data_IF_048909946492
#
_entry.id   IF_048909946492
#
_cell.length_a   1.000
_cell.length_b   1.000
_cell.length_c   1.000
_cell.angle_alpha   90.00
_cell.angle_beta   90.00
_cell.angle_gamma   90.00
#
_symmetry.space_group_name_H-M   'P 1'
#
loop_
_entity.id
_entity.type
_entity.pdbx_description
1 polymer ?
#
# COMPACT_ATOMS: atom_id res chain seq x y z
N UNK A 1 -8.21 -2.70 24.44
CA UNK A 1 -7.30 -2.09 24.18
C UNK A 1 -7.75 -3.32 22.31
N UNK A 2 -7.65 -2.09 21.37
CA UNK A 2 -7.78 -2.94 19.97
C UNK A 2 -6.81 -3.61 19.37
N UNK A 3 -7.42 -5.07 19.18
CA UNK A 3 -6.69 -6.19 18.69
C UNK A 3 -5.40 -5.45 17.70
N UNK A 4 -3.92 -5.42 17.51
CA UNK A 4 -3.12 -5.13 16.41
C UNK A 4 -2.32 -6.14 15.67
N UNK A 5 -2.59 -6.54 14.42
CA UNK A 5 -2.04 -7.49 13.80
C UNK A 5 -0.95 -6.61 13.04
N UNK A 6 0.20 -7.12 13.26
CA UNK A 6 1.39 -6.65 12.04
C UNK A 6 1.57 -8.22 10.94
N UNK A 7 1.59 -8.24 9.61
CA UNK A 7 2.18 -8.48 8.51
C UNK A 7 2.80 -8.00 7.90
N UNK A 8 4.18 -8.79 8.17
CA UNK A 8 5.41 -8.46 7.49
C UNK A 8 5.69 -9.18 6.54
N UNK A 9 6.63 -8.52 4.68
CA UNK A 9 7.05 -9.76 4.11
C UNK A 9 7.36 -9.19 2.73
N UNK A 10 8.23 -10.19 1.62
CA UNK A 10 8.71 -9.72 0.76
C UNK A 10 7.62 -8.99 -0.37
N UNK A 11 7.87 -8.32 -1.65
CA UNK A 11 7.39 -8.52 -2.66
C UNK A 11 6.51 -9.61 -2.95
N UNK A 12 5.06 -9.72 -3.26
CA UNK A 12 4.61 -10.61 -4.15
C UNK A 12 4.14 -11.75 -3.39
N UNK A 13 4.46 -11.87 -1.71
CA UNK A 13 4.37 -12.76 -1.08
C UNK A 13 2.81 -13.08 -0.72
N UNK A 14 1.71 -12.39 -1.17
CA UNK A 14 0.55 -12.65 -0.74
C UNK A 14 0.03 -11.89 0.24
N UNK A 15 1.13 -11.18 0.95
CA UNK A 15 0.52 -10.82 2.29
C UNK A 15 -0.63 -9.81 2.00
N UNK A 16 -0.73 -8.39 1.31
CA UNK A 16 -2.02 -7.70 0.93
C UNK A 16 -2.91 -8.52 0.88
N UNK A 17 -3.43 -9.01 -0.24
CA UNK A 17 -4.40 -9.86 -0.30
C UNK A 17 -4.77 -10.88 1.19
N UNK A 18 -3.88 -11.56 1.52
CA UNK A 18 -4.19 -12.26 2.97
C UNK A 18 -4.78 -11.37 4.08
N UNK A 19 -3.87 -10.34 4.27
CA UNK A 19 -4.18 -9.45 5.40
C UNK A 19 -6.00 -8.72 5.09
N UNK A 20 -5.60 -8.51 4.26
CA UNK A 20 -7.25 -7.68 3.59
C UNK A 20 -8.06 -8.21 3.82
N UNK A 21 -8.28 -10.18 3.68
CA UNK A 21 -9.70 -10.66 3.46
C UNK A 21 -9.58 -10.94 5.37
N UNK A 22 -8.18 -11.02 5.90
CA UNK A 22 -8.40 -11.54 7.41
C UNK A 22 -9.18 -10.69 7.85
N UNK A 23 -8.61 -9.34 7.63
CA UNK A 23 -9.01 -8.10 8.51
C UNK A 23 -10.88 -7.93 8.27
N UNK A 24 -11.03 -8.12 7.01
CA UNK A 24 -12.48 -8.54 6.67
C UNK A 24 -13.68 -9.41 7.28
N UNK A 25 -12.74 -10.92 7.25
CA UNK A 25 -13.47 -11.26 7.99
C UNK A 25 -13.44 -11.54 9.78
N UNK A 26 -12.45 -10.86 10.12
CA UNK A 26 -12.08 -10.06 11.79
C UNK A 26 -12.62 -9.04 12.10
N UNK A 27 -13.39 -8.33 11.14
CA UNK A 27 -14.02 -7.16 11.53
C UNK A 27 -13.08 -6.14 12.39
N UNK A 28 -12.02 -6.28 11.50
CA UNK A 28 -10.94 -5.53 11.97
C UNK A 28 -10.70 -4.37 10.38
N UNK A 29 -9.86 -3.15 10.93
CA UNK A 29 -9.37 -2.32 10.05
C UNK A 29 -8.11 -2.21 9.26
N UNK A 30 -8.26 -2.46 8.37
CA UNK A 30 -7.24 -2.87 7.26
C UNK A 30 -6.34 -1.67 7.04
N UNK A 31 -4.98 -1.75 7.35
CA UNK A 31 -4.26 -0.73 6.60
C UNK A 31 -2.86 -0.93 5.66
N UNK A 32 -2.94 -0.45 4.43
CA UNK A 32 -1.90 -0.80 3.64
C UNK A 32 -0.60 0.06 3.97
N UNK A 33 0.42 -0.32 4.45
CA UNK A 33 1.36 0.48 4.81
C UNK A 33 2.11 1.23 3.73
N UNK A 34 2.10 0.65 2.84
CA UNK A 34 2.72 0.63 1.23
C UNK A 34 2.30 1.08 0.39
N UNK A 35 0.49 1.57 0.47
CA UNK A 35 0.06 2.40 -0.01
C UNK A 35 0.26 4.00 0.09
N UNK A 36 0.38 4.09 1.49
CA UNK A 36 0.64 5.41 1.97
C UNK A 36 2.19 6.08 1.27
N UNK A 37 3.05 4.77 1.23
CA UNK A 37 4.63 5.91 1.19
C UNK A 37 4.28 5.81 -0.63
N UNK A 38 3.58 5.25 -1.42
CA UNK A 38 3.35 5.17 -2.61
C UNK A 38 2.24 6.29 -3.30
N UNK A 39 1.13 6.87 -1.54
CA UNK A 39 0.12 7.90 -2.06
C UNK A 39 1.03 9.22 -2.26
N UNK A 40 2.52 9.12 -0.92
CA UNK A 40 3.44 10.42 -0.92
C UNK A 40 4.31 10.91 -2.42
N UNK A 41 4.34 9.38 -2.90
CA UNK A 41 5.64 8.98 -4.13
C UNK A 41 4.52 9.89 -4.84
N UNK A 42 3.11 9.61 -5.03
CA UNK A 42 2.61 10.49 -6.30
C UNK A 42 2.19 11.64 -5.94
N UNK A 43 2.26 12.22 -4.94
CA UNK A 43 2.17 13.33 -4.42
C UNK A 43 3.59 14.44 -5.13
N UNK A 44 4.79 13.77 -4.62
CA UNK A 44 5.95 14.12 -5.57
C UNK A 44 5.88 14.57 -6.55
N UNK A 45 5.24 13.55 -7.79
CA UNK A 45 5.36 13.14 -8.71
C UNK A 45 4.51 14.61 -9.54
N UNK A 46 3.31 14.45 -8.68
CA UNK A 46 2.67 15.50 -9.05
C UNK A 46 2.99 16.97 -8.77
N UNK A 47 3.72 17.01 -7.39
CA UNK A 47 4.01 18.74 -7.48
C UNK A 47 5.05 19.15 -7.87
N UNK A 48 6.16 17.96 -8.19
CA UNK A 48 7.46 18.54 -9.09
C UNK A 48 6.85 18.90 -10.89
N UNK A 49 5.89 18.12 -11.04
CA UNK A 49 5.81 18.34 -12.48
C UNK A 49 4.89 19.30 -12.67
N UNK A 50 4.09 20.48 -11.52
CA UNK A 50 3.79 21.51 -11.77
C UNK A 50 4.35 22.79 -11.99
N UNK A 51 5.54 22.27 -10.45
CA UNK A 51 7.13 23.17 -10.44
C UNK A 51 7.82 23.61 -11.82
N UNK A 52 7.41 22.38 -12.91
CA UNK A 52 8.52 22.36 -13.87
C UNK A 52 7.79 23.42 -15.04
N UNK A 53 6.08 23.60 -15.06
CA UNK A 53 5.51 23.94 -15.64
C UNK A 53 5.06 25.38 -15.56
N UNK A 54 5.27 25.99 -13.99
CA UNK A 54 5.55 27.39 -13.10
C UNK A 54 6.93 28.32 -13.96
N UNK A 55 7.21 27.89 -15.05
CA UNK A 55 8.26 28.82 -16.03
C UNK A 55 7.79 28.92 -17.34
N UNK A 56 7.09 29.54 -16.87
CA UNK A 56 6.19 30.57 -18.41
C UNK A 56 4.91 30.77 -18.48
N UNK A 57 4.12 31.69 -18.32
CA UNK A 57 2.69 31.55 -19.30
C UNK A 57 2.01 30.53 -19.98
N UNK A 58 1.18 29.96 -19.24
CA UNK A 58 0.02 29.76 -19.40
C UNK A 58 -1.73 29.61 -18.57
N UNK A 59 -2.03 29.81 -19.50
CA UNK A 59 -3.83 30.84 -18.85
C UNK A 59 -4.71 29.09 -18.57
N UNK A 60 -5.42 29.56 -17.28
CA UNK A 60 -5.83 28.03 -16.69
C UNK A 60 -6.55 27.30 -17.48
N UNK A 61 -7.33 27.70 -18.33
CA UNK A 61 -7.67 26.52 -19.67
C UNK A 61 -6.76 25.44 -19.97
N UNK A 62 -5.47 25.56 -20.40
CA UNK A 62 -4.12 25.03 -20.93
C UNK A 62 -3.73 23.68 -19.74
N UNK A 63 -3.98 24.29 -18.45
CA UNK A 63 -3.81 23.35 -17.56
C UNK A 63 -4.24 22.16 -17.62
N UNK A 64 -5.44 21.66 -17.93
CA UNK A 64 -6.38 20.93 -18.04
C UNK A 64 -6.02 19.77 -19.37
N UNK A 65 -6.07 20.38 -20.05
CA UNK A 65 -5.60 19.67 -21.29
C UNK A 65 -4.20 19.42 -21.51
N UNK A 66 -3.17 19.67 -20.46
CA UNK A 66 -1.29 19.24 -20.29
C UNK A 66 -1.84 17.74 -19.41
N UNK A 67 -2.83 17.97 -18.33
CA UNK A 67 -3.09 16.97 -17.96
C UNK A 67 -3.28 16.05 -18.43
N UNK A 68 -4.51 15.74 -19.44
CA UNK A 68 -4.94 14.73 -20.36
C UNK A 68 -3.68 13.78 -21.27
N UNK A 69 -2.97 14.92 -21.38
CA UNK A 69 -1.96 14.75 -22.95
C UNK A 69 -0.59 14.62 -22.37
N UNK A 70 -0.51 14.65 -21.52
CA UNK A 70 1.56 14.86 -21.01
C UNK A 70 1.68 13.89 -19.86
N UNK A 71 1.09 13.00 -18.78
CA UNK A 71 0.77 12.39 -17.88
C UNK A 71 1.75 11.17 -17.98
N UNK A 72 2.47 10.60 -19.22
CA UNK A 72 3.19 10.00 -19.41
C UNK A 72 4.33 9.83 -19.87
N UNK A 73 5.00 10.60 -20.21
CA UNK A 73 6.59 11.04 -20.55
C UNK A 73 7.24 12.29 -20.11
N UNK A 74 6.74 12.79 -20.00
CA UNK A 74 7.77 14.30 -19.12
C UNK A 74 8.70 14.19 -17.82
N UNK A 75 7.74 13.37 -17.24
CA UNK A 75 8.59 12.94 -15.31
C UNK A 75 9.67 12.04 -15.50
N UNK A 76 10.50 11.40 -16.42
CA UNK A 76 11.97 10.51 -16.08
C UNK A 76 12.94 11.43 -16.02
N UNK A 77 13.13 12.49 -17.15
CA UNK A 77 14.13 13.20 -17.63
C UNK A 77 14.33 14.28 -16.63
N UNK A 78 13.07 14.91 -16.27
CA UNK A 78 13.60 16.04 -15.43
C UNK A 78 13.26 15.70 -13.98
N UNK A 79 12.88 14.42 -13.52
CA UNK A 79 12.97 13.96 -11.87
C UNK A 79 14.25 13.75 -11.65
N UNK A 80 15.36 12.57 -12.81
CA UNK A 80 16.26 12.16 -12.98
C UNK A 80 17.60 13.47 -12.83
N UNK A 81 17.23 14.14 -13.62
CA UNK A 81 18.10 15.80 -13.33
C UNK A 81 17.55 16.58 -12.14
N UNK A 82 16.74 16.87 -11.80
CA UNK A 82 16.22 17.72 -10.68
C UNK A 82 16.10 16.79 -8.66
N UNK A 83 15.67 15.72 -9.49
CA UNK A 83 15.20 14.65 -7.93
C UNK A 83 16.42 13.64 -7.90
N UNK A 84 17.64 14.08 -7.88
CA UNK A 84 18.86 12.96 -6.59
C UNK A 84 18.19 13.06 -5.15
N UNK A 85 17.37 12.23 -4.99
CA UNK A 85 17.14 11.83 -3.28
C UNK A 85 18.45 12.31 -2.43
N UNK A 86 19.94 12.93 -2.89
CA UNK A 86 20.84 13.54 -2.16
C UNK A 86 21.02 14.54 -2.00
N UNK A 87 20.35 15.72 -2.48
CA UNK A 87 20.19 16.74 -1.91
C UNK A 87 19.35 17.08 -0.92
N UNK A 88 19.87 18.13 0.16
CA UNK A 88 19.50 18.16 1.49
C UNK A 88 18.23 18.76 0.99
N UNK A 89 18.07 20.07 0.26
CA UNK A 89 17.22 20.51 0.49
C UNK A 89 15.59 20.15 -0.48
N UNK A 90 16.01 19.22 -1.47
CA UNK A 90 14.79 17.81 -1.70
C UNK A 90 14.17 16.94 -1.03
N UNK A 91 15.15 16.92 0.20
CA UNK A 91 14.55 16.18 1.09
C UNK A 91 14.04 16.47 2.01
N UNK A 92 14.41 17.80 2.42
CA UNK A 92 13.05 18.45 3.40
C UNK A 92 12.07 19.06 2.64
N UNK A 93 12.18 19.17 1.27
CA UNK A 93 10.74 19.42 0.53
C UNK A 93 9.51 18.19 1.10
N UNK A 94 10.05 16.94 0.50
CA UNK A 94 9.29 15.89 0.66
C UNK A 94 9.55 15.43 1.79
N UNK A 95 10.09 15.59 2.60
CA UNK A 95 9.73 15.23 3.99
C UNK A 95 7.95 16.35 4.26
N UNK A 96 8.00 17.56 3.74
CA UNK A 96 7.31 18.19 4.55
C UNK A 96 5.48 18.13 3.72
N UNK A 97 6.12 17.64 2.45
CA UNK A 97 4.49 17.10 1.32
C UNK A 97 4.21 15.88 1.69
N UNK A 98 4.98 14.72 2.36
CA UNK A 98 4.59 13.69 3.46
C UNK A 98 3.77 14.22 4.87
N UNK A 99 3.93 15.26 5.07
CA UNK A 99 3.65 16.07 6.43
C UNK A 99 2.25 16.64 6.10
N UNK A 100 2.49 17.50 5.52
CA UNK A 100 1.04 17.88 4.63
C UNK A 100 0.42 17.32 4.16
N UNK A 101 0.49 16.03 3.95
CA UNK A 101 -0.26 14.99 2.99
C UNK A 101 -1.87 14.50 3.96
N UNK A 102 -2.69 14.43 3.73
CA UNK A 102 -3.98 13.60 4.21
C UNK A 102 -4.11 12.72 3.37
N UNK A 103 -3.56 11.30 3.99
CA UNK A 103 -3.86 9.77 3.53
C UNK A 103 -5.24 9.46 4.08
N UNK A 104 -5.74 8.84 3.49
CA UNK A 104 -6.91 7.97 3.50
C UNK A 104 -7.31 6.94 3.18
N UNK A 105 -7.29 5.60 3.91
CA UNK A 105 -7.67 4.36 3.23
C UNK A 105 -8.73 3.40 3.78
N UNK A 106 -9.87 3.71 2.63
CA UNK A 106 -10.87 3.09 2.76
C UNK A 106 -10.85 1.84 2.03
N UNK A 107 -11.44 0.38 2.91
CA UNK A 107 -11.77 -0.85 2.52
C UNK A 107 -13.30 -1.52 2.04
N UNK A 108 -13.21 -1.53 1.25
CA UNK A 108 -14.82 -1.72 0.12
C UNK A 108 -14.85 -2.97 0.96
N UNK A 109 -16.23 -2.84 2.28
CA UNK A 109 -16.17 -4.15 2.74
C UNK A 109 -17.78 -5.08 2.05
N UNK A 110 -18.20 -4.38 1.22
CA UNK A 110 -19.26 -4.87 0.60
C UNK A 110 -18.72 -5.32 -0.59
N UNK A 111 -19.45 -6.63 -1.83
CA UNK A 111 -19.34 -6.74 -2.84
C UNK A 111 -19.69 -5.45 -4.12
N UNK A 112 -18.76 -5.20 -5.11
CA UNK A 112 -19.63 -4.19 -5.70
C UNK A 112 -20.56 -4.43 -5.76
N UNK A 113 -21.84 -3.35 -6.00
CA UNK A 113 -22.79 -3.28 -6.63
C UNK A 113 -22.77 -3.58 -8.18
N UNK A 114 -23.75 -4.48 -7.95
CA UNK A 114 -23.97 -5.79 -9.24
C UNK A 114 -24.21 -4.40 -10.43
N UNK A 115 -23.68 -4.64 -12.08
CA UNK A 115 -24.23 -4.20 -12.88
C UNK A 115 -25.27 -4.04 -13.41
N UNK A 116 -25.84 -2.98 -13.96
CA UNK A 116 -27.58 -2.81 -13.82
C UNK A 116 -27.73 -3.61 -15.49
N UNK A 117 -26.70 -4.71 -15.88
CA UNK A 117 -26.95 -4.47 -17.41
C UNK A 117 -26.07 -5.86 -17.57
N UNK A 118 -27.05 -6.98 -18.36
CA UNK A 118 -26.17 -8.39 -18.24
C UNK A 118 -25.08 -8.23 -19.23
N UNK A 119 -24.29 -8.47 -18.04
CA UNK A 119 -22.98 -9.06 -18.59
C UNK A 119 -22.68 -10.30 -17.27
N UNK A 120 -21.43 -11.12 -17.45
CA UNK A 120 -21.30 -12.01 -16.93
C UNK A 120 -20.81 -11.68 -15.19
N UNK A 121 -21.12 -12.07 -13.86
CA UNK A 121 -19.88 -11.96 -13.19
C UNK A 121 -19.15 -12.66 -13.10
N UNK A 122 -17.61 -12.17 -13.47
CA UNK A 122 -16.05 -12.91 -13.77
C UNK A 122 -15.68 -12.91 -11.85
N UNK A 123 -15.39 -13.98 -11.21
CA UNK A 123 -14.48 -13.73 -10.62
C UNK A 123 -14.74 -12.93 -9.07
N UNK A 124 -14.86 -13.61 -7.93
CA UNK A 124 -15.29 -13.21 -6.93
C UNK A 124 -14.08 -12.24 -6.41
N UNK A 125 -15.25 -11.04 -6.20
CA UNK A 125 -14.77 -9.70 -5.84
C UNK A 125 -13.30 -9.98 -4.96
N UNK A 126 -12.43 -9.72 -4.77
CA UNK A 126 -11.16 -9.64 -3.30
C UNK A 126 -11.97 -7.89 -3.16
N UNK A 127 -12.33 -7.45 -1.54
CA UNK A 127 -12.27 -5.80 -1.04
C UNK A 127 -11.27 -5.45 -1.65
N UNK A 128 -11.61 -3.97 -2.40
CA UNK A 128 -10.50 -3.50 -2.70
C UNK A 128 -10.22 -2.47 -1.80
N UNK A 129 -9.05 -1.86 -1.63
CA UNK A 129 -8.55 -0.45 -0.76
C UNK A 129 -8.45 0.68 -1.97
N UNK A 130 -8.87 1.36 -1.49
CA UNK A 130 -9.80 2.58 -1.90
C UNK A 130 -8.42 3.70 -1.14
N UNK A 131 -7.90 4.37 -2.02
CA UNK A 131 -6.74 5.46 -1.28
C UNK A 131 -7.05 6.66 -1.47
N UNK A 132 -7.12 7.60 -0.81
CA UNK A 132 -7.79 9.34 -1.01
C UNK A 132 -6.58 10.11 -0.40
N UNK A 133 -6.41 11.02 -1.19
CA UNK A 133 -4.85 11.83 -1.16
C UNK A 133 -4.87 13.41 -1.14
N UNK A 134 -5.56 14.10 0.08
CA UNK A 134 -6.21 15.01 0.02
C UNK A 134 -7.16 15.45 -0.33
N UNK A 135 -8.08 14.69 0.00
CA UNK A 135 -9.47 13.79 -0.90
C UNK A 135 -9.59 13.82 -2.04
N UNK A 136 -8.53 13.69 -3.07
CA UNK A 136 -8.27 13.16 -4.07
C UNK A 136 -8.54 11.43 -4.18
N UNK A 137 -9.27 10.33 -4.94
CA UNK A 137 -8.84 9.21 -5.01
C UNK A 137 -7.89 8.68 -6.49
N UNK A 138 -6.80 8.08 -5.84
CA UNK A 138 -5.30 8.67 -6.35
C UNK A 138 -5.74 6.41 -6.06
N UNK A 139 -6.43 5.67 -6.29
CA UNK A 139 -6.31 4.41 -6.26
C UNK A 139 -5.20 3.79 -6.92
N UNK A 140 -5.79 4.30 -8.30
CA UNK A 140 -4.83 3.48 -9.79
C UNK A 140 -3.81 4.18 -9.99
N UNK A 141 -3.86 4.91 -9.29
CA UNK A 141 -2.53 6.31 -9.88
C UNK A 141 -1.04 5.54 -9.32
N UNK A 142 -1.62 5.32 -7.58
CA UNK A 142 -0.43 4.97 -7.07
C UNK A 142 0.16 3.29 -7.18
N UNK A 143 -0.21 2.78 -8.23
CA UNK A 143 0.06 1.69 -8.49
C UNK A 143 0.35 1.91 -10.17
N UNK A 144 0.81 2.58 -10.37
CA UNK A 144 1.71 2.98 -11.66
C UNK A 144 3.17 2.42 -11.55
N UNK A 145 3.43 2.35 -12.79
CA UNK A 145 4.98 1.93 -12.74
C UNK A 145 5.59 2.50 -12.38
N UNK A 146 5.13 3.84 -12.95
CA UNK A 146 6.33 5.20 -12.48
C UNK A 146 6.38 4.83 -10.98
N UNK A 147 5.02 5.11 -10.17
CA UNK A 147 5.40 5.38 -8.58
C UNK A 147 6.17 3.84 -8.02
N UNK A 148 5.80 2.94 -8.54
CA UNK A 148 6.40 1.62 -8.09
C UNK A 148 7.37 1.36 -8.12
N UNK A 149 8.54 2.27 -9.44
CA UNK A 149 9.78 2.23 -9.57
C UNK A 149 10.27 3.29 -8.68
N UNK A 150 9.82 4.50 -8.03
CA UNK A 150 10.73 5.19 -7.16
C UNK A 150 9.99 5.32 -6.20
N UNK A 151 9.18 4.35 -5.54
CA UNK A 151 8.51 4.79 -4.36
C UNK A 151 9.85 4.29 -2.66
N UNK A 152 10.67 3.35 -3.64
CA UNK A 152 11.69 2.76 -2.56
C UNK A 152 12.59 3.82 -1.97
N UNK A 153 12.86 5.09 -3.06
CA UNK A 153 13.82 6.31 -2.58
C UNK A 153 13.18 6.67 -1.39
N UNK A 154 11.72 6.90 -1.44
CA UNK A 154 10.74 7.85 -0.40
C UNK A 154 10.90 6.87 0.88
N UNK A 155 10.76 5.92 0.73
CA UNK A 155 10.30 5.16 1.62
C UNK A 155 12.33 4.65 2.29
N UNK A 156 13.73 5.02 1.81
CA UNK A 156 14.67 4.61 2.20
C UNK A 156 15.02 6.16 2.98
N UNK A 157 13.93 7.24 2.90
CA UNK A 157 14.54 8.61 3.42
C UNK A 157 13.74 8.78 5.05
N UNK A 158 14.84 8.90 6.45
CA UNK A 158 14.30 8.75 7.74
C UNK A 158 13.63 10.00 8.06
N UNK A 159 13.25 10.72 7.36
CA UNK A 159 12.35 12.31 7.31
C UNK A 159 11.24 11.94 7.10
N UNK A 160 10.79 11.53 5.99
CA UNK A 160 9.70 10.65 5.44
C UNK A 160 9.26 9.26 6.27
N UNK A 161 10.27 8.88 6.42
CA UNK A 161 9.68 7.99 7.62
C UNK A 161 8.82 8.02 8.85
N UNK A 162 9.54 9.12 9.07
CA UNK A 162 9.53 9.54 10.79
C UNK A 162 7.80 9.85 10.57
N UNK A 163 7.56 11.08 9.78
CA UNK A 163 6.41 11.16 9.55
C UNK A 163 4.91 10.14 9.34
N UNK A 164 5.44 9.02 8.33
CA UNK A 164 4.35 7.87 7.86
C UNK A 164 4.15 6.89 9.06
N UNK A 165 5.61 6.79 9.37
CA UNK A 165 4.81 5.96 10.87
C UNK A 165 4.32 6.51 11.48
N UNK A 166 3.89 8.13 12.49
CA UNK A 166 3.55 8.73 13.15
C UNK A 166 1.91 8.53 12.16
N UNK A 167 1.42 8.98 11.06
CA UNK A 167 0.20 8.41 10.43
C UNK A 167 -0.12 7.11 10.71
N UNK A 168 0.99 6.24 10.37
CA UNK A 168 0.15 4.81 10.47
C UNK A 168 -0.37 4.20 12.23
N UNK A 169 0.86 4.79 12.94
CA UNK A 169 0.40 4.81 14.24
C UNK A 169 -0.97 5.00 15.01
N UNK A 170 -1.21 6.52 14.24
CA UNK A 170 -2.32 6.76 14.58
C UNK A 170 -3.55 6.64 13.98
N UNK A 171 -3.20 5.33 12.60
CA UNK A 171 -4.58 4.65 12.35
C UNK A 171 -4.81 3.74 13.08
N UNK A 172 -3.82 2.94 12.89
CA UNK A 172 -3.57 1.45 13.77
C UNK A 172 -3.65 2.15 15.46
N UNK A 173 -4.04 2.90 16.16
CA UNK A 173 -4.48 2.86 17.08
C UNK A 173 -6.27 3.64 17.38
N UNK A 174 -6.82 2.88 15.84
CA UNK A 174 -8.23 3.94 15.81
C UNK A 174 -8.66 4.90 16.15
N UNK A 175 -7.61 6.32 16.49
CA UNK A 175 -8.08 7.20 16.65
C UNK A 175 -8.16 8.13 14.74
N UNK A 176 -9.70 8.55 14.39
CA UNK A 176 -9.65 8.50 13.03
C UNK A 176 -9.90 10.38 13.53
N UNK A 177 -9.30 11.34 12.83
CA UNK A 177 -9.79 12.90 13.02
C UNK A 177 -11.03 12.78 12.29
N UNK A 178 -12.26 13.12 13.03
CA UNK A 178 -13.16 13.70 12.43
C UNK A 178 -13.14 14.95 11.71
N UNK A 179 -12.22 16.05 11.85
CA UNK A 179 -12.02 17.30 11.74
C UNK A 179 -12.01 17.69 10.16
N UNK A 180 -11.61 16.70 9.60
CA UNK A 180 -11.07 16.94 8.29
C UNK A 180 -12.08 16.33 6.91
N UNK A 181 -12.90 15.83 7.04
CA UNK A 181 -14.04 14.63 6.47
C UNK A 181 -15.19 15.63 6.08
N UNK A 182 -14.97 16.87 5.14
CA UNK A 182 -15.38 17.96 4.67
C UNK A 182 -16.17 17.64 3.33
N UNK A 183 -16.30 15.77 3.11
CA UNK A 183 -16.88 15.31 1.87
C UNK A 183 -18.26 14.97 2.58
N UNK A 184 -19.84 14.82 2.21
CA UNK A 184 -20.86 14.73 2.23
C UNK A 184 -21.22 12.93 2.38
N UNK A 185 -19.73 12.15 2.11
CA UNK A 185 -20.33 10.76 2.29
C UNK A 185 -20.29 9.72 3.71
N UNK A 186 -21.34 10.36 3.79
CA UNK A 186 -21.78 9.72 5.21
C UNK A 186 -21.27 9.38 6.48
N UNK A 187 -21.38 9.45 7.21
CA UNK A 187 -20.60 8.69 8.53
C UNK A 187 -21.58 7.70 8.72
N UNK A 188 -20.98 6.77 8.11
CA UNK A 188 -21.47 4.93 8.10
C UNK A 188 -20.72 4.79 9.10
N UNK A 189 -21.68 5.17 10.66
CA UNK A 189 -21.24 4.75 11.80
C UNK A 189 -20.70 3.12 11.42
N UNK A 190 -19.12 3.15 11.28
CA UNK A 190 -18.40 2.05 11.77
C UNK A 190 -18.39 1.90 13.03
N UNK A 191 -19.18 0.93 13.39
CA UNK A 191 -18.77 -0.17 14.89
C UNK A 191 -17.69 -0.34 15.02
N UNK A 192 -17.14 0.45 15.76
CA UNK A 192 -15.96 0.48 16.12
C UNK A 192 -14.69 -0.70 15.69
N UNK A 193 -14.12 -0.46 15.00
CA UNK A 193 -13.70 -2.05 14.35
C UNK A 193 -12.71 -2.62 16.14
N UNK A 194 -12.62 -4.12 15.66
CA UNK A 194 -12.88 -4.71 16.98
C UNK A 194 -10.74 -5.18 16.83
N UNK A 195 -9.93 -4.93 16.02
CA UNK A 195 -8.76 -4.75 15.88
C UNK A 195 -8.13 -3.71 14.43
N UNK A 196 -7.02 -3.93 14.53
CA UNK A 196 -6.20 -3.50 13.27
C UNK A 196 -5.46 -4.55 12.59
N UNK A 197 -5.58 -4.66 11.30
CA UNK A 197 -4.31 -5.23 10.40
C UNK A 197 -3.56 -4.65 9.36
N UNK A 198 -2.29 -4.62 9.87
CA UNK A 198 -1.58 -3.85 8.91
C UNK A 198 -0.64 -4.80 8.35
N UNK A 199 -0.25 -4.24 7.28
CA UNK A 199 0.69 -5.02 5.93
C UNK A 199 1.93 -4.26 5.36
N UNK A 200 2.89 -4.75 5.93
CA UNK A 200 4.27 -3.65 4.98
C UNK A 200 5.50 -4.28 5.05
N UNK A 201 6.84 -3.74 5.51
CA UNK A 201 8.07 -4.44 5.67
C UNK A 201 8.62 -4.24 6.64
N UNK A 202 8.43 -3.55 7.84
CA UNK A 202 8.97 -3.09 9.07
C UNK A 202 7.60 -2.41 10.02
N UNK A 203 6.66 -3.73 9.41
CA UNK A 203 5.53 -3.24 10.54
C UNK A 203 5.36 -3.74 12.01
N UNK A 204 5.62 -5.00 12.46
CA UNK A 204 5.99 -5.46 13.49
C UNK A 204 7.90 -5.32 14.24
N UNK A 205 8.41 -4.76 13.69
CA UNK A 205 9.58 -4.44 14.35
C UNK A 205 9.59 -3.16 14.46
N UNK A 206 9.10 -1.90 13.74
CA UNK A 206 9.66 -0.55 13.85
C UNK A 206 7.76 0.13 14.08
N UNK A 207 6.89 0.72 13.12
CA UNK A 207 5.58 0.60 13.19
C UNK A 207 4.84 0.37 14.42
N UNK A 208 4.44 -0.94 14.73
CA UNK A 208 3.62 -1.60 16.01
C UNK A 208 4.93 -2.59 16.78
N UNK A 209 5.72 -2.14 17.19
CA UNK A 209 6.86 -2.95 17.75
C UNK A 209 6.27 -3.74 18.82
N UNK A 210 4.94 -3.62 19.48
CA UNK A 210 4.52 -4.25 20.85
C UNK A 210 3.03 -4.70 20.00
N UNK A 211 2.53 -5.30 19.06
CA UNK A 211 1.12 -5.81 18.11
C UNK A 211 1.27 -6.94 18.65
N UNK A 212 -0.29 -6.80 19.03
CA UNK A 212 -0.45 -8.54 19.79
C UNK A 212 -0.45 -9.55 19.19
N UNK A 213 -0.29 -9.69 17.74
CA UNK A 213 0.28 -10.73 16.82
C UNK A 213 1.34 -10.54 15.76
N UNK A 214 2.59 -10.54 15.36
CA UNK A 214 3.24 -10.36 14.53
C UNK A 214 3.20 -11.75 13.34
N UNK A 215 2.89 -11.42 12.28
CA UNK A 215 3.51 -12.51 11.14
C UNK A 215 4.23 -12.19 10.09
N UNK A 216 5.52 -13.00 9.95
CA UNK A 216 6.19 -12.65 8.82
C UNK A 216 6.03 -13.65 7.75
N UNK A 217 5.44 -13.37 6.26
CA UNK A 217 4.60 -13.95 5.55
C UNK A 217 5.85 -14.05 4.43
N UNK A 218 6.41 -15.57 4.05
CA UNK A 218 6.99 -15.37 3.05
C UNK A 218 6.32 -16.62 1.72
N UNK A 219 7.80 -16.78 0.47
CA UNK A 219 7.33 -17.66 -0.29
C UNK A 219 8.80 -17.37 -1.40
N UNK A 220 9.09 -18.81 -1.72
CA UNK A 220 10.54 -18.98 -2.65
C UNK A 220 9.92 -17.55 -3.76
N UNK A 221 11.43 -17.11 -3.98
CA UNK A 221 11.48 -15.97 -5.06
C UNK A 221 10.52 -16.57 -6.33
N UNK A 222 11.10 -17.66 -7.07
CA UNK A 222 10.16 -18.23 -8.41
C UNK A 222 8.73 -17.98 -8.18
N UNK A 223 8.29 -18.45 -7.11
CA UNK A 223 6.61 -18.63 -6.68
C UNK A 223 6.41 -17.50 -6.50
N UNK A 224 6.46 -15.72 -5.85
CA UNK A 224 6.34 -15.01 -6.11
C UNK A 224 6.34 -14.07 -7.05
N UNK A 225 7.61 -14.73 -7.91
CA UNK A 225 7.50 -14.16 -9.66
C UNK A 225 6.60 -14.44 -10.07
N UNK A 226 5.80 -15.87 -9.98
CA UNK A 226 5.07 -16.48 -10.85
C UNK A 226 3.70 -15.76 -10.46
N UNK A 227 3.63 -16.13 -9.35
CA UNK A 227 2.08 -14.58 -8.61
C UNK A 227 1.99 -13.08 -9.40
N UNK A 228 2.98 -12.87 -9.11
CA UNK A 228 2.85 -11.60 -9.69
C UNK A 228 3.27 -11.08 -11.79
N UNK A 229 3.80 -12.24 -11.82
CA UNK A 229 3.86 -12.56 -13.63
C UNK A 229 2.01 -12.76 -13.70
N UNK A 230 1.41 -13.62 -13.21
CA UNK A 230 0.04 -14.52 -13.57
C UNK A 230 -0.87 -12.81 -13.32
N UNK A 231 -0.70 -11.62 -12.03
CA UNK A 231 -1.27 -10.81 -11.81
C UNK A 231 -1.16 -9.44 -13.10
N UNK A 232 0.24 -9.05 -13.79
CA UNK A 232 0.62 -8.17 -14.65
C UNK A 232 -0.17 -8.95 -15.87
N UNK A 233 -0.19 -10.21 -16.32
CA UNK A 233 -0.72 -10.73 -17.56
C UNK A 233 -2.63 -10.33 -17.45
N UNK A 234 -2.85 -10.71 -16.16
CA UNK A 234 -4.44 -10.42 -15.96
C UNK A 234 -4.38 -8.89 -16.21
N UNK A 235 -3.91 -7.71 -15.92
CA UNK A 235 -4.35 -6.60 -15.86
C UNK A 235 -3.53 -6.10 -17.44
N UNK A 236 -2.60 -6.51 -17.59
CA UNK A 236 -2.74 -6.35 -19.30
C UNK A 236 -3.37 -6.67 -20.17
N UNK A 237 -4.07 -8.06 -20.04
CA UNK A 237 -5.57 -8.36 -20.49
C UNK A 237 -6.35 -7.74 -20.60
N UNK A 238 -6.94 -7.36 -19.13
CA UNK A 238 -7.91 -6.62 -18.63
C UNK A 238 -8.37 -5.01 -19.17
N UNK A 239 -6.41 -4.39 -19.84
CA UNK A 239 -6.47 -2.79 -20.10
C UNK A 239 -6.29 -2.97 -21.59
N UNK A 240 -6.45 -4.35 -22.38
CA UNK A 240 -6.35 -4.46 -23.81
C UNK A 240 -4.82 -4.10 -24.08
N UNK A 241 -3.94 -4.09 -23.26
CA UNK A 241 -2.44 -3.67 -24.09
C UNK A 241 -1.35 -4.85 -24.33
N UNK A 242 -1.41 -4.63 -25.48
CA UNK A 242 -0.49 -5.46 -26.67
C UNK A 242 1.00 -5.75 -25.41
N UNK A 243 1.10 -5.80 -24.67
CA UNK A 243 2.72 -5.81 -24.11
C UNK A 243 2.83 -7.36 -23.69
N UNK A 244 4.14 -7.84 -24.00
CA UNK A 244 4.94 -8.97 -23.64
C UNK A 244 4.82 -8.57 -22.37
N UNK A 245 5.06 -9.49 -21.74
CA UNK A 245 5.41 -10.02 -20.30
C UNK A 245 6.41 -10.69 -19.89
N UNK A 246 7.98 -10.60 -19.65
CA UNK A 246 8.71 -11.33 -19.54
C UNK A 246 9.02 -11.85 -18.23
N UNK A 247 8.69 -13.46 -18.45
CA UNK A 247 8.57 -14.06 -16.30
C UNK A 247 10.40 -13.85 -15.78
N UNK A 248 11.31 -13.90 -16.91
CA UNK A 248 12.64 -13.95 -15.91
C UNK A 248 13.12 -12.15 -15.87
N UNK A 249 12.74 -11.43 -16.65
CA UNK A 249 12.75 -9.74 -16.21
C UNK A 249 11.44 -9.59 -14.82
N UNK A 250 10.51 -10.08 -14.86
CA UNK A 250 9.76 -9.74 -13.32
C UNK A 250 10.69 -10.66 -12.18
N UNK A 251 11.48 -11.87 -12.32
CA UNK A 251 11.80 -12.27 -11.92
C UNK A 251 13.21 -11.65 -11.18
N UNK A 252 14.03 -11.63 -11.74
CA UNK A 252 15.09 -10.29 -11.74
C UNK A 252 14.60 -9.28 -11.12
N UNK A 253 13.72 -8.61 -11.19
CA UNK A 253 13.05 -6.84 -10.95
C UNK A 253 12.66 -7.47 -9.49
N UNK A 254 12.16 -8.41 -8.83
CA UNK A 254 11.75 -8.62 -7.39
C UNK A 254 12.99 -9.40 -6.79
N UNK A 255 13.77 -10.32 -7.43
CA UNK A 255 15.78 -10.45 -6.46
C UNK A 255 15.69 -8.90 -6.10
N UNK A 256 15.91 -8.11 -7.51
CA UNK A 256 16.47 -6.78 -6.93
C UNK A 256 15.69 -6.04 -5.66
N UNK A 257 14.40 -5.99 -5.79
CA UNK A 257 13.81 -5.20 -4.67
C UNK A 257 14.33 -5.68 -3.18
N UNK A 258 13.76 -7.35 -3.27
CA UNK A 258 13.79 -7.77 -2.33
C UNK A 258 15.82 -7.71 -1.70
N UNK A 259 16.05 -7.42 -2.90
CA UNK A 259 18.10 -7.26 -1.77
C UNK A 259 17.89 -5.80 -1.57
N UNK A 260 17.49 -4.97 -2.17
CA UNK A 260 16.94 -2.99 -1.37
C UNK A 260 16.06 -3.43 -0.16
N UNK A 261 15.07 -4.13 0.11
CA UNK A 261 14.67 -3.90 1.13
C UNK A 261 15.47 -4.49 2.52
N UNK A 262 16.01 -5.60 1.80
CA UNK A 262 16.66 -6.55 3.07
C UNK A 262 17.93 -5.43 3.21
N UNK A 263 18.55 -5.32 2.32
CA UNK A 263 20.15 -4.13 2.42
C UNK A 263 19.84 -2.73 3.20
N UNK A 264 18.35 -2.04 3.43
CA UNK A 264 18.29 -1.09 3.83
C UNK A 264 18.39 -1.22 4.91
N UNK A 265 19.73 0.80 5.37
CA UNK A 265 20.24 1.12 6.37
C UNK A 265 19.12 1.38 7.31
N UNK A 266 17.69 2.00 7.53
CA UNK A 266 16.72 2.35 7.75
C UNK A 266 15.93 1.29 7.68
N UNK A 267 15.45 0.83 8.52
CA UNK A 267 13.67 0.06 8.59
C UNK A 267 14.06 -1.38 7.43
N UNK A 268 15.39 -2.48 7.17
CA UNK A 268 15.38 -2.88 6.68
C UNK A 268 13.79 -4.24 6.85
N UNK A 269 14.15 -4.88 5.59
CA UNK A 269 12.76 -5.87 5.81
C UNK A 269 13.59 -7.09 6.72
N UNK A 270 13.12 -7.46 7.90
CA UNK A 270 13.43 -8.13 9.13
C UNK A 270 12.46 -8.69 9.69
N UNK A 271 12.33 -10.54 10.23
CA UNK A 271 11.62 -10.98 10.89
C UNK A 271 11.79 -10.16 12.06
N UNK A 272 10.87 -9.33 13.36
CA UNK A 272 10.63 -9.13 14.32
C UNK A 272 10.81 -10.57 15.04
N UNK A 273 11.72 -10.85 16.21
CA UNK A 273 11.88 -11.98 16.48
C UNK A 273 10.47 -12.86 17.08
N UNK A 274 9.86 -12.01 17.97
CA UNK A 274 8.76 -12.40 18.16
C UNK A 274 7.82 -12.97 17.05
N UNK A 275 8.19 -12.68 15.98
CA UNK A 275 7.18 -12.89 14.61
C UNK A 275 7.20 -14.31 13.84
N UNK A 276 5.67 -14.89 14.35
CA UNK A 276 5.51 -15.88 13.31
C UNK A 276 6.04 -16.17 12.32
N UNK A 277 6.77 -17.22 11.66
CA UNK A 277 6.96 -17.30 10.76
C UNK A 277 6.06 -18.05 9.67
N UNK A 278 5.53 -17.55 8.55
CA UNK A 278 4.77 -18.33 7.68
C UNK A 278 4.97 -18.33 6.50
N UNK A 279 5.37 -19.62 5.74
CA UNK A 279 6.00 -19.70 4.45
C UNK A 279 4.55 -20.25 3.57
N UNK A 280 4.35 -19.18 2.71
CA UNK A 280 3.12 -19.28 1.66
C UNK A 280 2.91 -19.74 0.47
N UNK A 281 4.16 -20.68 0.33
CA UNK A 281 5.34 -21.28 -1.28
C UNK A 281 3.59 -21.93 -1.50
N UNK A 282 3.26 -23.12 -0.61
CA UNK A 282 2.32 -23.93 -1.76
C UNK A 282 0.93 -23.91 -0.61
N UNK A 283 0.86 -22.33 0.00
CA UNK A 283 -0.80 -22.26 0.34
C UNK A 283 -1.18 -21.64 -0.67
N UNK A 284 -2.71 -21.66 -0.80
CA UNK A 284 -3.59 -20.74 -1.40
C UNK A 284 -3.83 -19.21 -0.82
N UNK A 285 -4.60 -18.38 -1.01
CA UNK A 285 -4.76 -17.02 -0.18
C UNK A 285 -5.59 -18.06 0.71
N UNK A 286 -7.14 -18.43 0.70
CA UNK A 286 -7.94 -19.21 1.58
C UNK A 286 -7.15 -19.25 2.57
N UNK A 287 -5.96 -20.70 2.39
CA UNK A 287 -5.27 -21.46 3.17
C UNK A 287 -4.67 -20.07 3.94
N UNK A 288 -4.22 -19.44 3.52
CA UNK A 288 -3.48 -18.07 4.61
C UNK A 288 -4.37 -17.25 5.84
N UNK A 289 -5.79 -17.44 4.78
CA UNK A 289 -6.31 -16.57 5.39
C UNK A 289 -6.94 -17.28 6.78
N UNK A 290 -7.07 -18.24 6.08
CA UNK A 290 -7.16 -19.40 7.49
C UNK A 290 -6.65 -19.76 8.63
N UNK A 291 -5.16 -19.82 8.27
CA UNK A 291 -4.01 -19.94 9.12
C UNK A 291 -3.91 -18.26 9.97
N UNK A 292 -4.35 -16.96 9.14
CA UNK A 292 -3.92 -16.47 10.20
C UNK A 292 -5.26 -15.77 11.03
N UNK A 293 -6.39 -16.22 11.04
CA UNK A 293 -7.66 -16.49 11.39
C UNK A 293 -7.12 -16.98 12.74
N UNK A 294 -6.98 -18.37 11.90
CA UNK A 294 -6.77 -19.59 13.60
C UNK A 294 -5.57 -18.74 14.74
N UNK A 295 -4.98 -17.86 13.98
CA UNK A 295 -3.96 -17.27 14.85
C UNK A 295 -3.80 -16.44 15.43
N UNK A 296 -4.94 -15.55 15.04
CA UNK A 296 -5.20 -14.34 16.10
C UNK A 296 -6.52 -14.19 16.72
N UNK A 297 -7.18 -15.53 16.62
CA UNK A 297 -8.03 -15.93 17.90
C UNK A 297 -7.33 -16.86 18.86
N UNK A 298 -6.18 -17.72 18.83
CA UNK A 298 -5.38 -18.08 19.28
C UNK A 298 -5.15 -16.93 20.42
N UNK A 299 -4.35 -16.07 19.86
CA UNK A 299 -3.40 -14.95 20.80
C UNK A 299 -4.68 -14.20 21.19
N UNK A 300 -5.71 -13.86 20.97
CA UNK A 300 -6.41 -13.01 21.36
C UNK A 300 -6.76 -13.89 22.94
N UNK A 301 -7.38 -15.03 22.79
CA UNK A 301 -7.78 -15.87 24.01
C UNK A 301 -6.34 -15.78 25.00
N UNK A 302 -5.33 -16.12 24.70
CA UNK A 302 -3.99 -16.20 25.20
C UNK A 302 -4.01 -14.37 26.11
N UNK A 303 -4.36 -13.31 25.35
CA UNK A 303 -4.17 -12.27 25.97
C UNK A 303 -5.84 -11.82 27.00
N UNK A 304 -6.86 -12.86 26.70
CA UNK A 304 -8.59 -12.26 27.28
C UNK A 304 -8.84 -11.37 25.87
N UNK A 305 -8.68 -11.10 25.03
CA UNK A 305 -9.19 -9.96 24.25
C UNK A 305 -10.29 -10.38 23.64
N UNK A 306 -11.46 -9.92 23.79
CA UNK A 306 -12.63 -10.57 22.94
C UNK A 306 -12.64 -10.04 21.43
N UNK A 307 -12.97 -10.90 20.28
CA UNK A 307 -13.03 -10.61 18.81
C UNK A 307 -14.20 -11.53 18.52
N UNK A 308 -15.09 -11.58 19.20
CA UNK A 308 -15.73 -12.43 18.49
C UNK A 308 -16.66 -12.18 17.32
N UNK A 309 -16.66 -13.45 16.14
CA UNK A 309 -16.91 -13.35 14.94
C UNK A 309 -18.26 -13.53 15.00
#
# INVERSE_FOLDING_TARGET
NLFQLAIDGPAASGKSSTARMAAQRLNFEYIDSGAMYRAVMDFVCLFFFISLFDLHTTSSLQLSFIFSFVGAQVTLAALRQNLSPTSLEDVSKIAQLAATSHIHLHTTSEPPPLPLTHSMPSSSSLPQTLVYLNGEDVTDEIRSLEVTNNVSGIASNPDVRNVLVEKQRALASGIYDEAHTTSSITPLIRKSPKGTVMDGRDVGTVILPNADLKIFVTASAKVRATRRFKELQQQSYSKRISQIIDFNKVLEDLEKRDKSDYERKISPLKKADDAIFLDSSDMSVTEQVDKIVELVLKRAKEKNIDIDL
#
